data_IF_375773969173
#
_entry.id   IF_375773969173
#
_cell.length_a   1.000
_cell.length_b   1.000
_cell.length_c   1.000
_cell.angle_alpha   90.00
_cell.angle_beta   90.00
_cell.angle_gamma   90.00
#
_symmetry.space_group_name_H-M   'P 1'
#
loop_
_entity.id
_entity.type
_entity.pdbx_description
1 polymer ?
#
# COMPACT_ATOMS: atom_id res chain seq x y z
N UNK A 1 -13.66 -40.02 20.97
CA UNK A 1 -14.11 -38.53 21.09
C UNK A 1 -12.91 -37.86 20.79
N UNK A 2 -11.96 -37.47 20.20
CA UNK A 2 -10.86 -36.56 20.56
C UNK A 2 -11.46 -34.80 21.02
N UNK A 3 -11.40 -34.89 21.76
CA UNK A 3 -11.35 -33.29 22.58
C UNK A 3 -10.61 -32.63 21.72
N UNK A 4 -11.32 -31.76 20.26
CA UNK A 4 -10.25 -30.64 19.95
C UNK A 4 -10.31 -29.40 20.88
N UNK A 5 -9.60 -28.87 21.47
CA UNK A 5 -8.71 -27.93 22.37
C UNK A 5 -9.14 -26.58 21.74
N UNK A 6 -10.50 -25.62 21.66
CA UNK A 6 -10.27 -24.18 20.83
C UNK A 6 -8.79 -23.68 20.70
N UNK A 7 -7.79 -23.84 19.99
CA UNK A 7 -6.44 -22.92 19.73
C UNK A 7 -7.14 -21.84 20.74
N UNK A 8 -6.01 -21.21 21.34
CA UNK A 8 -5.88 -19.92 22.06
C UNK A 8 -5.79 -18.60 21.13
N UNK A 9 -6.94 -17.89 20.99
CA UNK A 9 -6.70 -16.64 20.36
C UNK A 9 -6.21 -15.87 21.12
N UNK A 10 -4.68 -15.81 20.23
CA UNK A 10 -4.05 -14.54 20.54
C UNK A 10 -4.77 -13.06 20.17
N UNK A 11 -5.00 -12.53 21.92
CA UNK A 11 -5.78 -11.69 21.69
C UNK A 11 -5.14 -10.27 21.00
N UNK A 12 -5.68 -9.33 20.21
CA UNK A 12 -5.65 -8.17 19.84
C UNK A 12 -4.75 -7.41 20.30
N UNK A 13 -4.94 -7.35 21.86
CA UNK A 13 -4.43 -6.42 22.81
C UNK A 13 -2.71 -6.89 23.40
N UNK A 14 -2.01 -8.31 23.15
CA UNK A 14 -0.87 -8.77 22.97
C UNK A 14 -0.29 -7.92 22.34
N UNK A 15 -0.63 -8.01 20.51
CA UNK A 15 -0.01 -7.23 19.86
C UNK A 15 0.14 -5.58 20.06
N UNK A 16 -0.97 -4.96 20.22
CA UNK A 16 -0.84 -3.64 20.97
C UNK A 16 0.07 -3.57 21.92
N UNK A 17 0.20 -4.17 22.54
CA UNK A 17 0.79 -3.89 23.80
C UNK A 17 2.47 -4.15 23.71
N UNK A 18 2.82 -5.46 22.42
CA UNK A 18 3.97 -5.35 22.53
C UNK A 18 5.03 -4.59 21.50
N UNK A 19 3.61 -3.70 20.60
CA UNK A 19 3.93 -2.25 19.64
C UNK A 19 4.43 -0.99 20.89
N UNK A 20 3.44 -1.25 21.76
CA UNK A 20 3.99 0.09 22.86
C UNK A 20 4.62 0.11 23.88
N UNK A 21 4.93 -1.16 24.26
CA UNK A 21 6.42 -1.69 25.04
C UNK A 21 7.45 -1.42 25.10
N UNK A 22 8.02 -1.99 23.48
CA UNK A 22 9.07 -2.18 22.98
C UNK A 22 9.38 -1.05 21.60
N UNK A 23 10.89 -0.27 21.74
CA UNK A 23 11.00 0.39 20.75
C UNK A 23 11.23 -0.06 19.51
N UNK A 24 10.58 -0.33 18.54
CA UNK A 24 10.35 -1.24 17.21
C UNK A 24 10.98 -0.52 16.20
N UNK A 25 12.55 0.26 15.92
CA UNK A 25 13.04 0.38 14.85
C UNK A 25 12.54 0.15 13.10
N UNK A 26 12.51 1.18 12.32
CA UNK A 26 11.91 0.81 11.25
C UNK A 26 13.39 0.24 10.63
N UNK A 27 12.70 -0.59 9.37
CA UNK A 27 14.11 -1.23 8.63
C UNK A 27 14.49 -0.31 8.09
N UNK A 28 16.29 -0.24 8.00
CA UNK A 28 16.76 0.93 7.06
C UNK A 28 16.52 2.23 7.37
N UNK A 29 16.46 2.64 8.66
CA UNK A 29 16.02 4.10 9.21
C UNK A 29 17.21 5.13 9.07
N UNK A 30 18.41 4.54 8.70
CA UNK A 30 19.62 5.69 7.78
C UNK A 30 18.40 6.55 7.44
N UNK A 31 17.77 7.71 7.97
CA UNK A 31 16.89 8.19 7.38
C UNK A 31 16.98 8.87 5.64
N UNK A 32 16.48 8.41 4.97
CA UNK A 32 16.13 8.39 3.59
C UNK A 32 14.76 9.32 3.96
N UNK A 33 15.15 10.82 3.99
CA UNK A 33 13.98 11.91 3.90
C UNK A 33 13.07 11.44 4.61
N UNK A 34 12.64 12.46 5.58
CA UNK A 34 11.73 11.97 7.00
C UNK A 34 9.63 12.23 6.16
N UNK A 35 10.08 13.29 5.07
CA UNK A 35 9.18 13.53 4.17
C UNK A 35 8.71 12.20 3.06
N UNK A 36 9.47 11.84 2.69
CA UNK A 36 9.69 10.23 1.58
C UNK A 36 9.28 9.67 2.28
N UNK A 37 9.36 8.72 3.62
CA UNK A 37 8.72 8.30 4.61
C UNK A 37 7.43 8.16 4.91
N UNK A 38 6.74 9.93 5.21
CA UNK A 38 5.76 9.97 5.42
C UNK A 38 4.26 9.82 3.99
N UNK A 39 5.23 10.08 2.54
CA UNK A 39 4.12 10.12 1.86
C UNK A 39 4.15 8.82 1.47
N UNK A 40 5.21 7.99 1.76
CA UNK A 40 4.84 6.08 1.50
C UNK A 40 3.82 6.30 2.61
N UNK A 41 3.79 6.12 4.08
CA UNK A 41 3.32 5.24 4.67
C UNK A 41 1.50 5.75 4.71
N UNK A 42 1.65 7.34 3.86
CA UNK A 42 -0.28 7.98 4.08
C UNK A 42 -0.50 7.42 2.28
N UNK A 43 0.35 6.97 1.65
CA UNK A 43 -0.13 6.23 0.10
C UNK A 43 -0.62 4.94 0.50
N UNK A 44 0.10 4.16 1.44
CA UNK A 44 -0.22 2.57 1.36
C UNK A 44 -1.10 2.45 2.24
N UNK A 45 -1.73 3.40 3.04
CA UNK A 45 -2.77 2.99 4.36
C UNK A 45 -3.90 3.75 4.20
N UNK A 46 -3.89 4.81 3.61
CA UNK A 46 -5.16 5.98 3.85
C UNK A 46 -6.16 5.65 2.77
N UNK A 47 -5.85 5.42 1.43
CA UNK A 47 -6.35 5.06 0.50
C UNK A 47 -7.06 3.47 0.44
N UNK A 48 -8.56 3.23 0.51
CA UNK A 48 -8.94 2.03 -0.07
C UNK A 48 -8.35 1.78 -1.48
N UNK A 49 -7.30 0.19 -1.71
CA UNK A 49 -6.91 0.36 -2.60
C UNK A 49 -8.43 -0.20 -4.18
N UNK A 50 -9.31 -0.80 -3.31
CA UNK A 50 -10.63 -0.74 -4.17
C UNK A 50 -11.58 0.41 -4.85
N UNK A 51 -11.39 1.34 -3.91
CA UNK A 51 -12.28 2.79 -4.60
C UNK A 51 -11.16 3.22 -5.67
N UNK A 52 -11.84 3.34 -7.24
CA UNK A 52 -10.51 3.90 -7.68
C UNK A 52 -10.54 5.16 -7.77
N UNK A 53 -9.42 5.55 -6.84
CA UNK A 53 -8.25 6.46 -7.25
C UNK A 53 -8.18 5.45 -8.47
N UNK A 54 -8.71 5.78 -9.73
CA UNK A 54 -8.33 5.89 -10.75
C UNK A 54 -6.55 6.10 -10.62
N UNK A 55 -6.23 4.89 -10.54
CA UNK A 55 -4.70 5.27 -11.37
C UNK A 55 -5.08 5.52 -13.38
N UNK A 56 -5.75 6.52 -13.18
CA UNK A 56 -6.28 6.62 -14.83
C UNK A 56 -4.83 6.82 -15.16
N UNK A 57 -4.50 6.03 -16.42
CA UNK A 57 -3.58 6.05 -17.58
C UNK A 57 -2.93 7.85 -17.65
N UNK A 58 -4.14 8.68 -17.51
CA UNK A 58 -4.38 10.08 -17.50
C UNK A 58 -3.83 10.92 -16.55
N UNK A 59 -3.26 10.40 -15.12
CA UNK A 59 -2.76 10.77 -14.68
C UNK A 59 -1.68 10.09 -14.76
N UNK A 60 -0.29 10.40 -15.01
CA UNK A 60 1.08 9.77 -14.56
C UNK A 60 1.32 8.97 -13.51
N UNK A 61 1.84 8.44 -13.29
CA UNK A 61 1.76 6.85 -12.30
C UNK A 61 1.97 7.26 -11.11
N UNK A 62 1.63 8.28 -10.31
CA UNK A 62 1.80 8.92 -9.37
C UNK A 62 3.16 9.00 -9.52
N UNK A 63 3.86 9.73 -10.46
CA UNK A 63 5.19 10.64 -9.80
C UNK A 63 5.06 11.34 -8.61
N UNK A 64 5.25 11.12 -7.49
CA UNK A 64 5.80 11.81 -6.30
C UNK A 64 6.58 12.12 -6.85
N UNK A 65 6.78 13.57 -7.48
CA UNK A 65 8.01 14.33 -7.74
C UNK A 65 8.54 14.32 -5.86
N UNK A 66 9.31 13.42 -5.22
CA UNK A 66 9.66 12.95 -4.70
C UNK A 66 10.61 11.91 -5.74
N UNK A 67 10.88 12.10 -6.62
CA UNK A 67 12.21 11.71 -7.79
C UNK A 67 13.49 12.50 -6.80
N UNK A 68 14.45 12.43 -6.21
CA UNK A 68 15.26 12.90 -5.74
C UNK A 68 16.05 13.79 -6.94
N UNK A 69 16.38 15.38 -6.29
CA UNK A 69 16.65 16.05 -8.09
C UNK A 69 17.75 15.78 -8.24
N UNK A 70 18.56 14.79 -8.49
CA UNK A 70 19.84 14.26 -9.19
C UNK A 70 19.10 13.52 -10.25
N UNK A 71 18.44 12.88 -11.00
CA UNK A 71 18.40 12.10 -12.05
C UNK A 71 17.88 13.56 -13.16
N UNK A 72 18.95 14.14 -13.54
CA UNK A 72 18.92 15.61 -14.20
C UNK A 72 18.80 15.06 -15.88
N UNK A 73 17.61 15.34 -16.33
CA UNK A 73 16.71 15.49 -16.91
C UNK A 73 15.97 17.15 -17.26
N UNK A 74 16.49 17.94 -18.00
CA UNK A 74 16.79 19.56 -17.73
C UNK A 74 15.86 20.18 -18.63
N UNK A 75 13.92 19.52 -17.89
CA UNK A 75 12.63 20.00 -18.57
C UNK A 75 12.20 21.06 -17.58
N UNK A 76 12.48 22.32 -17.74
CA UNK A 76 11.99 23.67 -16.54
C UNK A 76 10.59 23.42 -16.82
N UNK A 77 9.88 22.95 -17.45
CA UNK A 77 8.23 23.24 -17.37
C UNK A 77 8.06 22.14 -16.08
N UNK A 78 8.41 20.73 -15.67
CA UNK A 78 7.75 20.14 -14.49
C UNK A 78 7.66 20.55 -12.90
N UNK A 79 7.57 22.03 -13.09
CA UNK A 79 7.36 22.51 -11.52
C UNK A 79 6.28 22.77 -10.73
N UNK A 80 5.08 22.73 -11.60
CA UNK A 80 3.73 22.77 -11.06
C UNK A 80 2.75 21.78 -10.82
N UNK A 81 3.07 20.76 -11.13
CA UNK A 81 1.74 19.58 -11.08
C UNK A 81 1.57 18.40 -10.25
N UNK A 82 2.51 18.50 -9.45
CA UNK A 82 2.09 17.29 -7.83
C UNK A 82 2.00 17.95 -7.01
N UNK A 83 1.55 19.46 -6.73
CA UNK A 83 1.23 20.05 -5.51
C UNK A 83 0.57 19.60 -4.79
N UNK A 84 -0.53 18.54 -5.35
CA UNK A 84 -2.00 18.45 -4.24
C UNK A 84 -1.95 17.15 -3.93
N UNK A 85 -2.52 16.99 -2.77
CA UNK A 85 -3.00 16.25 -1.56
C UNK A 85 -2.49 17.26 -0.43
N UNK A 86 -3.57 17.71 0.48
CA UNK A 86 -3.27 18.46 1.82
C UNK A 86 -2.90 18.31 2.66
N UNK A 87 -1.79 17.34 3.21
CA UNK A 87 -1.17 16.51 3.72
C UNK A 87 0.28 18.14 4.68
N UNK A 88 0.46 18.49 3.75
CA UNK A 88 1.70 20.06 3.97
C UNK A 88 1.19 20.91 4.27
N UNK A 89 -0.47 21.14 4.06
CA UNK A 89 -1.33 22.70 4.10
C UNK A 89 -1.28 23.09 5.70
N UNK A 90 -1.31 21.47 6.33
CA UNK A 90 -1.17 22.01 8.09
C UNK A 90 -0.05 21.76 8.48
N UNK A 91 0.55 22.69 9.85
CA UNK A 91 1.74 21.97 10.72
C UNK A 91 1.54 21.59 11.30
N UNK A 92 2.81 20.88 11.95
CA UNK A 92 3.05 19.86 13.10
C UNK A 92 2.01 20.69 14.58
N UNK A 93 1.87 21.75 14.41
CA UNK A 93 1.57 22.54 15.61
C UNK A 93 0.13 22.22 15.92
N UNK A 94 -0.41 22.31 14.67
CA UNK A 94 -2.12 22.47 14.07
C UNK A 94 -2.53 20.59 14.26
N UNK A 95 -1.90 20.12 13.84
CA UNK A 95 -2.20 18.87 13.94
C UNK A 95 -2.17 18.06 15.14
N UNK A 96 -1.15 18.45 16.25
CA UNK A 96 -0.89 18.40 17.76
C UNK A 96 -2.32 18.73 18.05
N UNK A 97 -2.38 20.22 17.84
CA UNK A 97 -3.90 20.97 18.86
C UNK A 97 -4.80 19.67 18.41
N UNK A 98 -5.67 19.79 16.95
CA UNK A 98 -6.14 18.78 16.65
C UNK A 98 -6.24 17.49 17.68
N UNK A 99 -5.45 16.77 17.20
CA UNK A 99 -4.89 15.41 17.80
C UNK A 99 -5.03 15.15 19.72
N UNK A 100 -4.94 16.68 20.31
CA UNK A 100 -5.25 16.97 21.76
C UNK A 100 -6.93 16.57 21.79
N UNK A 101 -7.48 17.39 20.98
CA UNK A 101 -9.35 17.30 21.23
C UNK A 101 -9.75 16.35 20.40
N UNK A 102 -8.78 14.97 20.28
CA UNK A 102 -9.14 13.80 19.39
C UNK A 102 -10.17 13.65 18.37
N UNK A 103 -9.62 14.87 17.27
CA UNK A 103 -9.91 15.09 15.87
C UNK A 103 -9.04 13.44 15.67
N UNK A 104 -9.83 12.73 15.29
CA UNK A 104 -9.11 11.39 14.69
C UNK A 104 -8.27 11.51 13.38
N UNK A 105 -8.83 12.24 12.35
CA UNK A 105 -7.27 12.63 10.87
C UNK A 105 -6.56 13.20 11.83
N UNK A 106 -6.47 13.99 12.63
CA UNK A 106 -5.31 14.57 13.17
C UNK A 106 -4.38 13.66 13.87
N UNK A 107 -4.99 12.58 15.15
CA UNK A 107 -4.97 11.21 15.26
C UNK A 107 -3.65 10.61 14.47
N UNK A 108 -4.56 10.03 13.39
CA UNK A 108 -3.65 9.24 12.46
C UNK A 108 -2.19 10.20 11.86
N UNK A 109 -2.40 11.06 11.75
CA UNK A 109 -1.58 12.40 11.00
C UNK A 109 -0.41 12.52 11.70
N UNK A 110 -0.72 12.60 13.11
CA UNK A 110 0.50 12.82 14.11
C UNK A 110 0.66 11.64 14.27
N UNK A 111 0.34 10.53 14.60
CA UNK A 111 1.24 9.19 14.77
C UNK A 111 2.16 8.62 13.28
N UNK A 112 1.76 9.27 11.89
CA UNK A 112 2.88 9.02 10.91
C UNK A 112 3.72 10.01 10.88
N UNK A 113 3.56 11.07 11.13
CA UNK A 113 4.53 12.00 11.65
C UNK A 113 5.56 12.29 12.56
N UNK A 114 5.21 11.32 13.76
CA UNK A 114 6.12 11.20 14.63
C UNK A 114 6.80 9.76 14.41
N UNK A 115 6.44 8.89 13.38
CA UNK A 115 6.87 7.67 12.55
C UNK A 115 8.17 8.33 11.85
N UNK A 116 7.93 9.05 10.96
CA UNK A 116 8.60 9.52 9.79
C UNK A 116 9.42 10.78 10.27
N UNK A 117 9.33 11.39 11.54
CA UNK A 117 10.21 12.06 11.82
C UNK A 117 9.81 13.56 11.07
N UNK A 118 8.47 14.17 10.57
CA UNK A 118 8.37 15.26 9.57
C UNK A 118 7.87 16.10 10.86
N UNK A 119 9.08 17.26 11.18
CA UNK A 119 8.99 18.32 11.55
C UNK A 119 8.82 17.81 13.63
N UNK A 120 9.43 16.43 13.05
CA UNK A 120 8.86 15.88 14.55
C UNK A 120 10.25 15.44 14.90
N UNK A 121 10.66 15.05 16.59
CA UNK A 121 11.58 13.68 16.43
C UNK A 121 10.78 12.97 16.35
N UNK A 122 11.85 11.39 15.92
CA UNK A 122 11.34 10.44 15.80
C UNK A 122 10.79 9.56 17.31
N UNK A 123 9.47 9.59 17.55
CA UNK A 123 8.60 8.65 18.27
C UNK A 123 8.08 7.77 18.10
N UNK A 124 8.18 6.53 17.53
CA UNK A 124 8.01 5.40 17.01
C UNK A 124 6.88 5.01 18.24
N UNK A 125 7.17 5.10 19.77
CA UNK A 125 6.36 4.24 20.83
C UNK A 125 4.84 5.58 20.77
N UNK A 126 5.33 6.34 20.65
CA UNK A 126 3.76 7.60 20.94
C UNK A 126 3.29 7.46 19.75
N UNK A 127 3.97 7.35 18.25
CA UNK A 127 2.82 7.04 17.09
C UNK A 127 1.78 5.67 17.09
N UNK A 128 2.49 4.84 18.06
CA UNK A 128 1.56 3.68 18.35
C UNK A 128 0.66 3.44 19.30
N UNK A 129 1.04 4.07 20.21
CA UNK A 129 -0.03 4.73 21.45
C UNK A 129 -0.75 5.72 20.87
N UNK A 130 -0.73 6.48 19.66
CA UNK A 130 -1.89 6.84 18.90
C UNK A 130 -2.61 6.48 18.75
N UNK A 131 -2.37 5.41 17.28
CA UNK A 131 -2.80 4.25 16.81
C UNK A 131 -3.78 3.08 17.29
N UNK A 132 -3.26 2.78 18.94
CA UNK A 132 -3.68 2.56 19.37
C UNK A 132 -4.79 3.06 20.37
N UNK A 133 -4.74 4.17 20.72
CA UNK A 133 -6.26 4.58 20.76
C UNK A 133 -7.27 4.93 19.73
N UNK A 134 -6.83 5.03 18.78
CA UNK A 134 -7.69 5.21 17.29
C UNK A 134 -8.22 4.08 17.29
N UNK A 135 -7.45 2.63 17.09
CA UNK A 135 -8.01 1.20 16.86
C UNK A 135 -9.46 0.77 18.32
N UNK A 136 -8.97 1.23 19.46
CA UNK A 136 -9.53 0.54 20.38
C UNK A 136 -10.69 1.85 20.82
N UNK A 137 -10.63 3.05 20.29
CA UNK A 137 -11.74 4.28 20.80
C UNK A 137 -12.85 3.78 20.32
N UNK A 138 -13.87 4.91 20.36
CA UNK A 138 -15.37 4.93 19.51
C UNK A 138 -15.14 5.90 18.63
N UNK A 139 -14.44 5.22 17.39
CA UNK A 139 -14.26 5.74 16.00
C UNK A 139 -14.57 5.07 15.33
N UNK A 140 -15.24 5.68 14.22
CA UNK A 140 -15.84 4.70 12.45
C UNK A 140 -14.99 3.54 12.40
N UNK A 141 -15.88 2.94 12.13
CA UNK A 141 -14.88 1.47 10.88
C UNK A 141 -13.43 2.06 10.44
N UNK A 142 -13.79 2.85 9.43
CA UNK A 142 -12.94 3.10 8.30
C UNK A 142 -11.90 3.47 8.80
N UNK A 143 -12.11 4.60 10.18
CA UNK A 143 -11.03 4.99 10.60
C UNK A 143 -10.15 4.11 11.61
N UNK A 144 -10.90 3.19 12.45
CA UNK A 144 -10.18 1.97 12.40
C UNK A 144 -9.51 0.61 11.90
N UNK A 145 -9.99 1.00 10.84
CA UNK A 145 -9.23 0.18 9.37
C UNK A 145 -8.12 1.06 9.24
N UNK A 146 -7.84 2.03 8.72
CA UNK A 146 -6.62 3.49 8.61
C UNK A 146 -5.74 2.59 9.94
N UNK A 147 -5.78 2.94 11.16
CA UNK A 147 -5.33 2.33 12.09
C UNK A 147 -4.48 1.23 12.17
N UNK A 148 -5.30 0.36 11.97
CA UNK A 148 -4.70 -1.53 11.53
C UNK A 148 -4.19 -1.53 10.44
N UNK A 149 -4.08 -0.84 9.67
CA UNK A 149 -3.29 -0.69 7.96
C UNK A 149 -1.72 -0.26 8.85
N UNK A 150 -2.06 0.72 9.22
CA UNK A 150 -0.57 1.51 9.89
C UNK A 150 0.21 0.57 10.80
N UNK A 151 -0.65 -0.25 11.58
CA UNK A 151 0.26 -1.12 12.42
C UNK A 151 0.70 -2.09 11.55
N UNK A 152 0.20 -2.81 10.45
CA UNK A 152 0.53 -3.47 9.56
C UNK A 152 1.95 -3.18 8.97
N UNK A 153 1.27 -2.20 8.29
CA UNK A 153 2.65 -1.41 7.78
C UNK A 153 3.93 -1.34 8.91
N UNK A 154 3.59 -1.30 9.90
CA UNK A 154 5.02 -1.07 10.75
C UNK A 154 5.60 -2.38 11.34
N UNK A 155 4.63 -3.54 11.63
CA UNK A 155 4.85 -4.82 11.92
C UNK A 155 5.92 -5.72 10.26
N UNK A 156 5.47 -4.89 9.38
CA UNK A 156 5.60 -5.61 7.89
C UNK A 156 7.36 -5.20 8.15
N UNK A 157 7.27 -4.05 8.19
CA UNK A 157 9.04 -3.45 8.13
C UNK A 157 9.61 -3.38 9.31
N UNK A 158 9.47 -4.05 10.05
CA UNK A 158 10.29 -3.68 11.51
C UNK A 158 11.30 -4.44 11.79
N UNK A 159 12.54 -4.24 11.88
CA UNK A 159 13.86 -5.10 11.85
C UNK A 159 14.17 -5.13 13.46
N UNK A 160 14.06 -6.05 14.05
CA UNK A 160 14.07 -6.29 15.50
C UNK A 160 14.78 -6.78 16.08
N UNK A 161 16.49 -6.08 16.04
CA UNK A 161 17.99 -6.60 15.96
C UNK A 161 18.26 -7.61 17.48
N UNK A 162 16.93 -6.90 18.18
CA UNK A 162 17.61 -6.95 20.04
C UNK A 162 16.52 -8.09 20.74
N UNK A 163 15.98 -9.54 19.87
CA UNK A 163 15.10 -10.70 19.98
C UNK A 163 16.01 -11.51 19.50
N UNK A 164 17.09 -11.99 19.64
CA UNK A 164 17.41 -13.29 19.14
C UNK A 164 16.95 -14.39 20.11
N UNK A 165 16.15 -14.27 21.04
CA UNK A 165 15.55 -15.76 21.64
C UNK A 165 14.18 -15.75 21.39
N UNK A 166 14.02 -17.11 20.83
CA UNK A 166 13.12 -17.80 20.05
C UNK A 166 12.18 -17.89 21.41
N UNK A 167 11.00 -17.30 20.77
CA UNK A 167 9.57 -17.23 21.64
C UNK A 167 8.96 -18.23 21.14
N UNK A 168 8.24 -19.52 21.59
CA UNK A 168 7.35 -20.86 20.84
C UNK A 168 8.72 -21.06 19.12
N UNK A 169 9.69 -20.68 19.33
CA UNK A 169 10.81 -21.58 18.01
C UNK A 169 10.40 -20.47 17.40
N UNK A 170 9.80 -19.21 17.29
CA UNK A 170 9.67 -18.56 16.09
C UNK A 170 10.65 -17.41 16.00
N UNK A 171 11.40 -16.98 14.67
CA UNK A 171 12.17 -16.11 14.95
C UNK A 171 11.25 -15.05 14.75
N UNK A 172 12.34 -13.47 15.55
CA UNK A 172 11.30 -12.16 15.43
C UNK A 172 10.94 -11.94 14.54
N UNK A 173 11.61 -12.30 12.83
CA UNK A 173 10.73 -11.53 11.39
C UNK A 173 9.73 -12.16 11.34
N UNK A 174 9.61 -13.96 11.72
CA UNK A 174 8.42 -14.07 11.46
C UNK A 174 7.46 -13.84 12.49
N UNK A 175 7.58 -13.75 14.13
CA UNK A 175 6.59 -12.97 14.41
C UNK A 175 5.58 -11.52 14.34
N UNK A 176 6.92 -11.09 13.53
CA UNK A 176 6.31 -9.40 13.00
C UNK A 176 5.44 -9.46 11.42
N UNK A 177 5.82 -10.66 11.13
CA UNK A 177 5.06 -11.52 9.68
C UNK A 177 3.50 -11.62 10.37
N UNK A 178 3.69 -12.62 10.83
CA UNK A 178 2.19 -13.05 11.71
C UNK A 178 1.16 -11.63 11.93
N UNK A 179 2.12 -10.58 13.16
CA UNK A 179 1.34 -9.60 13.61
C UNK A 179 1.01 -8.96 12.27
N UNK A 180 1.76 -8.52 11.31
CA UNK A 180 1.60 -8.04 10.07
C UNK A 180 -0.09 -8.47 9.35
N UNK A 181 -0.17 -9.46 9.27
CA UNK A 181 -1.10 -10.35 8.85
C UNK A 181 -2.09 -9.95 9.56
N UNK A 182 -1.89 -10.15 10.50
CA UNK A 182 -3.43 -10.17 11.57
C UNK A 182 -3.76 -8.55 11.43
N UNK A 183 -3.08 -7.84 11.56
CA UNK A 183 -3.73 -6.48 11.27
C UNK A 183 -4.07 -5.98 9.81
N UNK A 184 -3.43 -6.73 8.21
CA UNK A 184 -4.31 -6.96 7.89
C UNK A 184 -5.20 -7.43 7.62
N UNK A 185 -5.75 -8.05 8.17
CA UNK A 185 -7.39 -8.90 8.28
C UNK A 185 -8.13 -7.94 9.23
N UNK A 186 -7.37 -7.57 10.64
CA UNK A 186 -8.15 -6.85 10.60
C UNK A 186 -8.82 -5.38 10.11
N UNK A 187 -7.64 -5.03 9.28
CA UNK A 187 -8.34 -3.63 8.14
C UNK A 187 -9.03 -4.63 7.59
N UNK A 188 -9.47 -5.49 7.08
CA UNK A 188 -9.96 -5.68 5.81
C UNK A 188 -11.23 -5.95 6.58
N UNK A 189 -11.28 -6.84 7.97
CA UNK A 189 -12.79 -6.71 8.34
C UNK A 189 -13.30 -5.68 8.81
N UNK A 190 -12.87 -4.60 8.88
CA UNK A 190 -13.22 -3.14 8.97
C UNK A 190 -13.69 -2.62 7.81
N UNK A 191 -13.59 -3.23 6.45
CA UNK A 191 -13.85 -2.54 5.43
C UNK A 191 -12.91 -1.65 4.60
N UNK A 192 -11.89 -2.10 5.04
CA UNK A 192 -10.30 -1.51 4.43
C UNK A 192 -9.73 -2.18 3.93
N UNK A 193 -9.17 -1.96 2.42
CA UNK A 193 -8.25 -3.07 1.83
C UNK A 193 -7.23 -1.99 1.15
N UNK A 194 -5.79 -2.04 2.24
CA UNK A 194 -4.93 -0.87 1.74
C UNK A 194 -3.90 -1.75 0.83
N UNK A 195 -2.89 -0.82 0.36
CA UNK A 195 -2.03 -1.10 -0.62
C UNK A 195 -1.04 -1.82 0.66
N UNK A 196 -1.04 -1.59 1.88
CA UNK A 196 -0.06 -2.53 2.83
C UNK A 196 -0.68 -3.88 3.04
N UNK A 197 -2.17 -4.04 3.14
CA UNK A 197 -2.62 -5.33 2.91
C UNK A 197 -2.31 -5.98 1.53
N UNK A 198 -2.73 -5.44 0.25
CA UNK A 198 -1.92 -6.10 -0.96
C UNK A 198 -0.62 -6.47 -0.71
N UNK A 199 0.14 -5.63 -0.03
CA UNK A 199 2.18 -5.96 -0.20
C UNK A 199 1.80 -7.27 1.08
N UNK A 200 1.09 -7.34 2.12
CA UNK A 200 0.97 -8.35 3.24
C UNK A 200 0.78 -9.99 2.40
N UNK A 201 0.05 -9.28 1.62
CA UNK A 201 -0.37 -10.90 0.80
C UNK A 201 0.66 -10.97 -0.33
N UNK A 202 0.69 -9.86 -1.33
CA UNK A 202 1.70 -10.58 -2.29
C UNK A 202 2.96 -11.47 -1.35
N UNK A 203 3.70 -10.68 -0.12
CA UNK A 203 4.91 -11.50 0.25
C UNK A 203 4.04 -12.72 0.77
N UNK A 204 3.06 -13.13 1.61
CA UNK A 204 2.65 -14.52 1.81
C UNK A 204 2.34 -15.41 0.68
N UNK A 205 1.93 -14.81 -0.79
CA UNK A 205 1.98 -15.99 -1.64
C UNK A 205 3.37 -16.23 -2.13
N UNK A 206 4.97 -15.80 -1.62
CA UNK A 206 6.14 -16.00 -2.29
C UNK A 206 7.15 -16.68 -0.69
N UNK A 207 6.01 -16.91 -0.11
CA UNK A 207 6.84 -18.03 0.96
C UNK A 207 6.59 -19.27 0.95
N UNK A 208 7.71 -20.07 0.81
CA UNK A 208 7.65 -21.55 0.51
C UNK A 208 6.27 -22.54 1.18
N UNK A 209 5.56 -23.32 0.25
CA UNK A 209 5.12 -24.27 0.81
C UNK A 209 4.75 -24.92 1.79
N UNK A 210 5.49 -24.53 2.87
CA UNK A 210 5.67 -25.25 4.12
C UNK A 210 4.46 -24.68 5.01
N UNK A 211 3.30 -24.64 4.80
CA UNK A 211 2.34 -24.31 4.91
C UNK A 211 1.67 -24.47 6.48
N UNK A 212 2.25 -26.00 6.76
CA UNK A 212 2.09 -26.59 8.21
C UNK A 212 2.55 -25.64 9.09
N UNK A 213 3.71 -24.77 9.10
CA UNK A 213 3.59 -23.78 10.24
C UNK A 213 2.71 -22.55 10.81
N UNK A 214 2.23 -22.37 10.09
CA UNK A 214 0.71 -21.64 9.60
C UNK A 214 -0.68 -22.22 10.28
N UNK A 215 -0.55 -23.57 10.41
CA UNK A 215 -1.81 -23.99 11.07
C UNK A 215 -2.65 -23.31 12.01
N UNK A 216 -3.33 -22.97 11.73
CA UNK A 216 -4.14 -22.13 13.04
C UNK A 216 -5.12 -21.10 12.69
N UNK A 217 -4.46 -19.96 13.77
CA UNK A 217 -5.62 -19.16 13.45
C UNK A 217 -5.34 -18.21 12.77
N UNK A 218 -3.78 -17.85 11.89
CA UNK A 218 -3.49 -17.04 11.51
C UNK A 218 -4.18 -17.66 9.94
N UNK A 219 -4.44 -19.02 9.72
CA UNK A 219 -5.12 -19.12 8.14
C UNK A 219 -6.66 -18.63 8.11
N UNK A 220 -7.03 -18.73 8.84
CA UNK A 220 -8.22 -17.26 8.82
C UNK A 220 -7.95 -15.53 8.18
N UNK A 221 -7.28 -15.30 9.15
CA UNK A 221 -6.34 -14.12 9.06
C UNK A 221 -5.95 -14.10 7.35
N UNK A 222 -5.01 -15.19 7.07
CA UNK A 222 -4.49 -14.95 5.72
C UNK A 222 -5.47 -15.15 4.81
N UNK A 223 -6.39 -16.39 4.38
CA UNK A 223 -7.06 -16.49 3.53
C UNK A 223 -8.25 -15.34 3.77
N UNK A 224 -8.51 -14.42 4.72
CA UNK A 224 -9.60 -13.22 4.44
C UNK A 224 -8.85 -12.50 3.69
N UNK A 225 -7.46 -12.19 3.70
CA UNK A 225 -6.52 -10.83 2.89
C UNK A 225 -6.28 -11.70 1.82
N UNK A 226 -6.30 -12.82 1.61
CA UNK A 226 -6.05 -13.16 0.05
C UNK A 226 -7.29 -13.00 -0.75
N UNK A 227 -8.47 -13.22 0.00
CA UNK A 227 -9.87 -13.20 -0.38
C UNK A 227 -10.36 -11.55 -1.17
N UNK A 228 -9.68 -10.61 -0.27
CA UNK A 228 -10.32 -9.82 -0.33
C UNK A 228 -8.68 -8.92 -1.72
N UNK A 229 -7.68 -9.54 -1.24
CA UNK A 229 -6.78 -9.27 -2.81
C UNK A 229 -7.58 -9.74 -3.77
N UNK A 230 -7.97 -10.86 -4.11
CA UNK A 230 -8.60 -11.33 -5.73
C UNK A 230 -10.01 -10.35 -5.64
N UNK A 231 -10.30 -9.74 -4.87
CA UNK A 231 -11.38 -8.69 -5.41
C UNK A 231 -10.57 -7.40 -5.87
N UNK A 232 -9.82 -7.14 -5.24
CA UNK A 232 -9.04 -5.65 -5.33
C UNK A 232 -8.30 -6.15 -6.97
N UNK A 233 -7.70 -7.03 -7.50
CA UNK A 233 -7.15 -7.79 -8.46
C UNK A 233 -8.45 -7.58 -9.87
N UNK A 234 -9.28 -8.22 -9.23
CA UNK A 234 -10.38 -8.15 -10.55
C UNK A 234 -10.94 -6.75 -10.24
N UNK A 235 -10.96 -5.44 -10.13
CA UNK A 235 -11.19 -4.78 -9.63
C UNK A 235 -10.70 -3.46 -10.41
N UNK A 236 -8.89 -3.81 -10.35
CA UNK A 236 -8.06 -2.67 -10.89
C UNK A 236 -7.55 -3.06 -11.71
N UNK A 237 -7.04 -4.50 -12.21
CA UNK A 237 -6.41 -5.26 -13.10
C UNK A 237 -5.27 -5.13 -12.42
N UNK A 238 -4.58 -4.65 -11.02
CA UNK A 238 -3.26 -4.75 -10.62
C UNK A 238 -2.66 -5.77 -10.31
N UNK A 239 -1.22 -5.98 -11.11
CA UNK A 239 -0.87 -7.43 -11.02
C UNK A 239 0.52 -7.15 -10.04
N UNK A 240 1.07 -8.15 -8.83
CA UNK A 240 2.09 -8.12 -8.23
C UNK A 240 3.42 -7.66 -8.99
N UNK A 241 3.78 -7.24 -8.03
CA UNK A 241 5.43 -6.07 -8.87
C UNK A 241 6.42 -7.53 -8.69
N UNK A 242 6.03 -8.59 -8.00
CA UNK A 242 7.11 -9.45 -8.03
C UNK A 242 7.32 -9.85 -9.42
N UNK A 243 8.58 -9.47 -9.91
CA UNK A 243 8.54 -10.43 -11.58
C UNK A 243 8.69 -11.57 -11.32
N UNK A 244 8.51 -12.84 -10.60
CA UNK A 244 8.75 -13.75 -9.99
C UNK A 244 8.02 -14.53 -9.71
N UNK A 245 6.36 -14.35 -9.94
CA UNK A 245 5.38 -14.91 -9.77
C UNK A 245 4.60 -15.19 -10.84
N UNK A 246 4.06 -16.44 -11.88
CA UNK A 246 2.94 -16.52 -12.36
C UNK A 246 1.45 -15.70 -11.69
N UNK A 247 0.94 -14.55 -12.70
CA UNK A 247 -0.18 -13.89 -12.43
C UNK A 247 -1.50 -14.97 -12.64
N UNK A 248 -1.01 -16.23 -12.63
CA UNK A 248 -2.44 -17.46 -12.94
C UNK A 248 -2.39 -18.00 -11.54
N UNK A 249 -1.39 -18.58 -11.36
CA UNK A 249 -1.45 -19.51 -10.57
C UNK A 249 -0.47 -18.97 -9.44
N UNK A 250 -0.12 -17.94 -9.45
CA UNK A 250 0.85 -17.12 -8.13
C UNK A 250 1.83 -18.79 -7.16
N UNK A 251 2.49 -19.58 -8.55
CA UNK A 251 3.38 -19.96 -8.50
C UNK A 251 5.25 -19.78 -9.00
N UNK A 252 6.24 -19.56 -8.38
CA UNK A 252 7.54 -19.32 -8.48
C UNK A 252 7.31 -20.08 -9.79
N UNK A 253 8.37 -19.34 -10.97
CA UNK A 253 8.98 -20.21 -11.79
C UNK A 253 10.24 -21.54 -11.37
N UNK A 254 10.27 -22.23 -11.78
CA UNK A 254 11.79 -22.83 -11.75
C UNK A 254 13.03 -22.43 -11.91
N UNK A 255 13.70 -22.43 -11.10
CA UNK A 255 15.06 -21.59 -11.31
C UNK A 255 15.75 -21.56 -12.69
N UNK A 256 16.04 -20.30 -12.98
CA UNK A 256 16.93 -20.14 -14.46
C UNK A 256 16.01 -20.17 -15.14
N UNK A 257 14.13 -20.46 -14.94
CA UNK A 257 13.33 -19.98 -16.08
C UNK A 257 12.90 -18.45 -16.44
N UNK A 258 12.66 -18.10 -17.15
CA UNK A 258 11.98 -16.47 -17.00
C UNK A 258 10.06 -16.38 -17.31
N UNK A 259 9.62 -16.24 -16.36
CA UNK A 259 8.25 -15.79 -16.88
C UNK A 259 7.61 -14.92 -17.78
N UNK A 260 6.78 -15.60 -19.06
CA UNK A 260 6.53 -14.89 -20.14
C UNK A 260 5.36 -13.76 -19.73
N UNK A 261 6.29 -12.46 -20.61
CA UNK A 261 4.87 -11.65 -20.78
C UNK A 261 3.51 -11.02 -21.06
N UNK A 262 3.02 -10.07 -20.75
CA UNK A 262 1.68 -10.50 -21.71
C UNK A 262 2.49 -9.48 -23.06
N UNK A 263 2.24 -10.02 -23.89
CA UNK A 263 2.26 -8.86 -25.42
C UNK A 263 1.56 -8.18 -25.42
N UNK A 264 0.38 -7.15 -24.60
CA UNK A 264 0.13 -6.13 -25.17
C UNK A 264 0.26 -5.24 -24.85
N UNK A 265 -0.35 -4.28 -25.03
CA UNK A 265 0.20 -2.34 -24.62
C UNK A 265 -0.77 -2.11 -23.05
N UNK A 266 -0.78 -3.13 -22.35
CA UNK A 266 -1.04 -2.25 -21.09
C UNK A 266 0.15 -1.59 -20.30
N UNK A 267 0.16 -0.73 -19.48
CA UNK A 267 0.66 -0.85 -18.44
C UNK A 267 1.64 -1.44 -17.79
N UNK A 268 2.99 -1.28 -17.09
CA UNK A 268 3.82 -2.52 -16.88
C UNK A 268 3.61 -2.59 -15.77
N UNK A 269 2.81 -1.85 -14.56
CA UNK A 269 1.61 -2.06 -13.51
C UNK A 269 0.95 -2.62 -13.40
N UNK A 270 0.24 -3.10 -14.95
CA UNK A 270 -1.18 -4.10 -14.87
C UNK A 270 -0.06 -5.22 -15.98
N UNK A 271 0.84 -5.05 -16.39
CA UNK A 271 1.01 -6.06 -17.53
C UNK A 271 1.79 -7.56 -16.30
N UNK A 272 0.92 -8.73 -16.20
CA UNK A 272 1.33 -9.60 -15.77
C UNK A 272 2.27 -10.85 -16.73
N UNK A 273 2.72 -11.19 -15.84
CA UNK A 273 4.00 -12.85 -16.53
C UNK A 273 3.18 -14.21 -16.21
N UNK A 274 3.76 -14.32 -17.10
CA UNK A 274 2.94 -16.22 -17.16
C UNK A 274 3.91 -17.39 -16.73
N UNK A 275 3.97 -18.59 -16.22
CA UNK A 275 4.86 -19.67 -15.83
C UNK A 275 4.30 -20.21 -17.83
N UNK A 276 3.55 -20.09 -19.02
CA UNK A 276 3.65 -20.40 -19.77
C UNK A 276 2.09 -19.92 -20.58
N UNK A 277 2.00 -20.18 -22.15
CA UNK A 277 0.91 -19.91 -22.50
C UNK A 277 -0.45 -20.74 -21.69
N UNK A 278 -0.71 -21.41 -21.51
CA UNK A 278 -1.71 -22.38 -20.58
C UNK A 278 -2.21 -21.46 -19.63
N UNK A 279 -1.16 -20.91 -18.61
CA UNK A 279 -1.78 -19.54 -17.57
C UNK A 279 -2.04 -18.47 -17.88
N UNK A 280 -1.24 -17.90 -19.46
CA UNK A 280 -1.71 -16.73 -19.85
C UNK A 280 -3.23 -17.02 -20.80
N UNK A 281 -3.59 -17.95 -21.19
CA UNK A 281 -5.04 -18.39 -21.84
C UNK A 281 -5.72 -18.08 -21.21
N UNK A 282 -5.74 -19.06 -19.69
CA UNK A 282 -6.79 -19.03 -18.70
C UNK A 282 -7.04 -18.14 -17.45
N UNK A 283 -6.13 -17.15 -17.82
CA UNK A 283 -6.17 -15.70 -17.17
C UNK A 283 -6.63 -14.82 -18.17
N UNK A 284 -6.60 -15.18 -19.33
CA UNK A 284 -7.22 -13.89 -20.97
C UNK A 284 -8.18 -13.47 -20.33
N UNK A 285 -9.53 -14.17 -19.85
CA UNK A 285 -10.66 -13.63 -19.73
C UNK A 285 -10.78 -12.15 -18.68
N UNK A 286 -9.88 -12.98 -17.59
CA UNK A 286 -9.67 -11.87 -16.42
C UNK A 286 -9.21 -10.40 -16.75
N UNK A 287 -7.57 -10.83 -17.59
CA UNK A 287 -6.72 -9.58 -18.01
C UNK A 287 -7.31 -8.68 -19.10
N UNK A 288 -7.59 -9.51 -19.89
CA UNK A 288 -8.44 -8.31 -21.40
C UNK A 288 -8.98 -6.99 -20.92
N UNK A 289 -9.75 -7.03 -19.68
CA UNK A 289 -10.77 -5.71 -19.74
C UNK A 289 -9.45 -4.88 -19.39
N UNK A 290 -8.17 -5.16 -19.20
CA UNK A 290 -6.77 -4.08 -18.15
C UNK A 290 -5.95 -4.37 -19.56
N UNK A 291 -5.70 -5.27 -20.82
CA UNK A 291 -5.25 -5.65 -21.51
C UNK A 291 -5.54 -4.48 -22.57
N UNK A 292 -5.43 -3.27 -22.43
CA UNK A 292 -6.10 -2.02 -22.94
C UNK A 292 -4.56 -1.60 -23.66
N UNK A 293 -4.75 -0.75 -24.82
CA UNK A 293 -3.56 -0.33 -25.23
C UNK A 293 -4.03 0.90 -24.89
N UNK A 294 -3.08 1.53 -23.36
CA UNK A 294 -3.15 2.74 -23.33
C UNK A 294 -2.57 4.00 -23.92
N UNK A 295 -3.98 4.55 -24.23
CA UNK A 295 -4.21 6.02 -24.95
C UNK A 295 -2.85 6.44 -24.88
N UNK A 296 -1.98 6.49 -25.74
CA UNK A 296 -0.53 7.09 -25.50
C UNK A 296 -1.22 8.25 -24.85
N UNK A 297 -0.47 8.90 -23.89
CA UNK A 297 -0.91 10.49 -23.79
C UNK A 297 -0.30 11.14 -24.51
N UNK A 298 0.54 10.89 -24.93
CA UNK A 298 1.60 11.55 -26.24
C UNK A 298 1.01 11.36 -27.50
N UNK A 299 0.24 10.98 -27.91
CA UNK A 299 -0.76 9.95 -28.81
C UNK A 299 -2.01 11.09 -29.70
N UNK A 300 -2.61 11.75 -28.56
CA UNK A 300 -3.64 12.53 -28.76
C UNK A 300 -3.13 13.82 -28.48
N UNK A 301 -1.97 14.05 -29.36
CA UNK A 301 -1.75 15.18 -30.17
C UNK A 301 -2.72 15.46 -30.85
N UNK A 302 -4.26 15.73 -31.13
CA UNK A 302 -5.05 16.35 -31.91
C UNK A 302 -4.58 18.13 -31.34
N UNK A 303 -4.00 18.35 -31.80
CA UNK A 303 -3.91 19.84 -32.35
C UNK A 303 -4.39 20.44 -31.58
N UNK A 304 -3.84 20.85 -30.40
CA UNK A 304 -4.83 21.86 -29.39
C UNK A 304 -4.58 22.92 -29.74
N UNK A 305 -3.43 23.60 -30.14
CA UNK A 305 -3.30 24.48 -31.52
C UNK A 305 -4.06 24.69 -32.48
N UNK A 306 -5.19 23.55 -33.32
CA UNK A 306 -6.53 23.64 -34.25
C UNK A 306 -7.78 24.31 -33.46
N UNK A 307 -7.91 24.02 -32.09
CA UNK A 307 -8.66 23.77 -31.22
C UNK A 307 -8.58 25.56 -30.52
N UNK A 308 -7.53 25.94 -30.21
CA UNK A 308 -7.36 27.24 -29.89
C UNK A 308 -7.44 28.25 -31.07
N UNK A 309 -7.28 28.36 -32.40
CA UNK A 309 -7.64 28.54 -33.64
C UNK A 309 -8.50 28.92 -34.14
N UNK A 310 -9.63 27.91 -33.82
CA UNK A 310 -10.74 28.30 -34.05
C UNK A 310 -11.76 28.91 -33.06
N UNK A 311 -11.48 29.43 -31.52
CA UNK A 311 -11.59 30.22 -31.24
C UNK A 311 -11.19 31.65 -31.19
N UNK A 312 -10.34 32.12 -31.74
CA UNK A 312 -10.11 33.00 -31.40
C UNK A 312 -10.41 34.16 -33.55
N UNK A 313 -11.14 33.11 -34.30
CA UNK A 313 -11.49 34.10 -35.68
C UNK A 313 -12.54 34.69 -35.78
N UNK A 314 -13.45 34.72 -34.64
CA UNK A 314 -14.84 35.14 -34.53
C UNK A 314 -14.97 36.53 -34.61
N UNK A 315 -14.38 37.20 -33.40
CA UNK A 315 -14.39 38.20 -32.76
C UNK A 315 -14.02 39.52 -33.41
N UNK A 316 -13.76 39.54 -34.71
CA UNK A 316 -13.78 41.02 -35.34
C UNK A 316 -14.60 41.47 -36.42
N UNK A 317 -15.81 40.79 -36.00
CA UNK A 317 -17.21 42.22 -36.77
C UNK A 317 -18.04 42.19 -36.19
N UNK A 318 -17.96 43.16 -35.11
CA UNK A 318 -19.25 44.55 -35.26
C UNK A 318 -18.60 45.86 -34.11
N UNK A 319 -18.15 46.64 -34.91
CA UNK A 319 -17.68 48.12 -34.78
C UNK A 319 -17.77 48.70 -36.05
N UNK A 320 -18.93 49.25 -36.13
CA UNK A 320 -19.58 50.19 -37.48
C UNK A 320 -20.30 51.47 -36.64
#
# INVERSE_FOLDING_TARGET
MTSIMPKPKVPDANYLTYLTTFPLPLRGSSAKDPLQTYAVLYTLCFPPATKSYLINSRDEPMDFDYAPSHLDSGNPNIKQGCRNRRVRLRSTKSVMVGAKLEIVDDMLELAIRLWAGVDTAVDTRRGANILKRVYEGPFAPEKKGVAASLIAHFFFHCDHPAIDTPILGMSPRMRHWVAAIHWAAQSCRLGLFSFICNLVAECALSLPDDKASYEGELKGDLDLVLAQREVFVGETGYQPRLTTICGRCLKTPPEGSQLLQCAGSCARVRKPQYCGRQCQKADWSRHRKWCKKDLDPASDSVDEAALYNMHMATDDSSNS
#
